data_IF_529032176366
#
_entry.id   IF_529032176366
#
_cell.length_a   1.000
_cell.length_b   1.000
_cell.length_c   1.000
_cell.angle_alpha   90.00
_cell.angle_beta   90.00
_cell.angle_gamma   90.00
#
_symmetry.space_group_name_H-M   'P 1'
#
loop_
_entity.id
_entity.type
_entity.pdbx_description
1 polymer ?
#
# COMPACT_ATOMS: atom_id res chain seq x y z
N UNK A 1 -48.98 -38.55 3.02
CA UNK A 1 -49.46 -36.90 4.06
C UNK A 1 -48.27 -36.78 4.35
N UNK A 2 -47.75 -35.54 3.64
CA UNK A 2 -46.87 -34.83 3.96
C UNK A 2 -46.82 -33.52 4.26
N UNK A 3 -46.56 -32.43 5.62
CA UNK A 3 -46.43 -31.28 5.76
C UNK A 3 -46.00 -30.39 5.74
N UNK A 4 -46.02 -29.39 4.14
CA UNK A 4 -45.09 -28.32 3.87
C UNK A 4 -45.59 -26.96 4.10
N UNK A 5 -44.13 -26.73 5.09
CA UNK A 5 -43.96 -25.60 6.12
C UNK A 5 -43.33 -24.59 4.55
N UNK A 6 -44.52 -23.29 4.74
CA UNK A 6 -44.23 -22.26 3.51
C UNK A 6 -44.08 -21.26 4.51
N UNK A 7 -42.46 -20.46 4.50
CA UNK A 7 -42.50 -19.30 4.79
C UNK A 7 -41.43 -18.15 3.44
N UNK A 8 -42.85 -17.47 3.56
CA UNK A 8 -42.55 -16.59 2.02
C UNK A 8 -41.71 -15.22 2.60
N UNK A 9 -40.22 -14.83 2.12
CA UNK A 9 -40.22 -13.53 2.21
C UNK A 9 -39.02 -13.37 0.57
N UNK A 10 -39.84 -12.25 -0.15
CA UNK A 10 -39.29 -12.66 -1.75
C UNK A 10 -38.50 -13.70 -2.72
N UNK A 11 -39.57 -14.18 -3.47
CA UNK A 11 -39.29 -14.46 -4.37
C UNK A 11 -38.72 -15.56 -5.73
N UNK A 12 -37.81 -16.72 -4.68
CA UNK A 12 -37.55 -17.68 -5.29
C UNK A 12 -37.54 -19.09 -4.38
N UNK A 13 -38.60 -20.26 -4.54
CA UNK A 13 -38.26 -20.97 -3.96
C UNK A 13 -37.45 -22.27 -4.41
N UNK A 14 -36.37 -22.38 -3.06
CA UNK A 14 -35.40 -23.80 -3.16
C UNK A 14 -35.84 -24.57 -2.76
N UNK A 15 -36.52 -25.84 -3.36
CA UNK A 15 -36.48 -26.87 -3.07
C UNK A 15 -35.50 -28.21 -2.60
N UNK A 16 -34.59 -28.16 -1.22
CA UNK A 16 -33.92 -29.40 -0.98
C UNK A 16 -34.71 -29.90 -1.14
N UNK A 17 -33.78 -31.53 -1.86
CA UNK A 17 -34.01 -33.14 -1.75
C UNK A 17 -33.19 -33.44 -0.36
N UNK A 18 -33.31 -34.22 0.07
CA UNK A 18 -32.38 -34.86 1.84
C UNK A 18 -31.85 -36.35 0.71
N UNK A 19 -30.53 -35.58 1.79
CA UNK A 19 -30.07 -37.05 1.26
C UNK A 19 -28.56 -36.98 0.20
N UNK A 20 -27.10 -37.21 0.02
CA UNK A 20 -26.63 -37.72 0.02
C UNK A 20 -24.81 -37.50 0.50
N UNK A 21 -24.29 -38.21 1.35
CA UNK A 21 -23.04 -38.15 1.56
C UNK A 21 -21.74 -38.78 0.41
N UNK A 22 -20.40 -38.03 0.88
CA UNK A 22 -19.10 -38.91 0.28
C UNK A 22 -18.94 -38.36 -0.96
N UNK A 23 -17.77 -37.96 -1.02
CA UNK A 23 -17.08 -37.48 -1.71
C UNK A 23 -16.65 -37.73 -3.02
N UNK A 24 -15.69 -37.09 -3.50
CA UNK A 24 -15.11 -37.25 -5.11
C UNK A 24 -15.58 -37.37 -6.84
N UNK A 25 -16.00 -36.17 -6.69
CA UNK A 25 -15.36 -35.87 -8.43
C UNK A 25 -15.07 -34.42 -8.49
N UNK A 26 -13.71 -34.24 -9.68
CA UNK A 26 -13.48 -33.02 -10.06
C UNK A 26 -14.83 -32.55 -11.23
N UNK A 27 -14.79 -31.51 -11.40
CA UNK A 27 -15.13 -30.73 -12.81
C UNK A 27 -15.94 -30.62 -12.84
N UNK A 28 -17.12 -29.34 -12.65
CA UNK A 28 -17.75 -28.72 -13.99
C UNK A 28 -18.13 -27.27 -13.10
N UNK A 29 -17.48 -26.07 -12.56
CA UNK A 29 -18.68 -25.01 -12.04
C UNK A 29 -17.70 -24.12 -13.54
N UNK A 30 -18.34 -22.95 -14.12
CA UNK A 30 -17.23 -21.86 -14.81
C UNK A 30 -17.58 -20.71 -13.74
N UNK A 31 -16.25 -20.14 -13.97
CA UNK A 31 -15.83 -18.89 -13.34
C UNK A 31 -17.32 -17.66 -13.05
N UNK A 32 -17.45 -17.81 -11.33
CA UNK A 32 -18.14 -16.79 -10.97
C UNK A 32 -17.34 -15.61 -10.12
N UNK A 33 -15.73 -16.01 -10.26
CA UNK A 33 -14.78 -14.91 -8.91
C UNK A 33 -14.52 -13.78 -9.62
N UNK A 34 -14.96 -13.47 -11.00
CA UNK A 34 -14.15 -12.05 -11.87
C UNK A 34 -15.20 -10.54 -11.87
N UNK A 35 -16.47 -10.84 -10.97
CA UNK A 35 -17.31 -9.28 -10.89
C UNK A 35 -16.83 -8.65 -9.47
N UNK A 36 -16.19 -9.16 -8.28
CA UNK A 36 -15.93 -8.18 -7.04
C UNK A 36 -14.54 -7.41 -6.99
N UNK A 37 -13.78 -7.47 -8.01
CA UNK A 37 -12.47 -6.75 -7.77
C UNK A 37 -12.50 -5.35 -8.05
N UNK A 38 -13.48 -4.99 -8.98
CA UNK A 38 -13.87 -3.88 -9.94
C UNK A 38 -15.20 -2.76 -9.62
N UNK A 39 -15.00 -2.92 -8.25
CA UNK A 39 -16.56 -2.23 -8.06
C UNK A 39 -16.23 -2.08 -6.08
N UNK A 40 -15.25 -1.96 -5.71
CA UNK A 40 -15.09 -1.31 -4.20
C UNK A 40 -14.04 -0.22 -4.64
N UNK A 41 -14.60 1.06 -5.08
CA UNK A 41 -13.70 2.30 -4.09
C UNK A 41 -14.18 2.25 -2.92
N UNK A 42 -13.49 1.31 -2.13
CA UNK A 42 -13.45 1.57 -0.26
C UNK A 42 -13.50 2.99 -0.14
N UNK A 43 -14.63 3.38 0.60
CA UNK A 43 -14.92 4.37 0.75
C UNK A 43 -13.95 4.78 2.03
N UNK A 44 -13.61 6.08 2.10
CA UNK A 44 -12.68 6.00 2.78
C UNK A 44 -13.35 5.84 4.25
N UNK A 45 -12.28 6.20 5.05
CA UNK A 45 -13.00 5.93 6.67
C UNK A 45 -13.49 7.47 7.15
N UNK A 46 -14.17 7.79 7.78
CA UNK A 46 -14.34 9.17 8.65
C UNK A 46 -12.99 8.82 9.94
N UNK A 47 -12.67 10.13 10.43
CA UNK A 47 -11.71 9.86 12.00
C UNK A 47 -12.42 8.99 12.95
N UNK A 48 -14.27 9.40 12.87
CA UNK A 48 -14.89 8.85 14.07
C UNK A 48 -14.95 7.25 14.03
N UNK A 49 -14.67 6.86 12.46
CA UNK A 49 -14.79 5.44 12.01
C UNK A 49 -13.24 4.57 12.59
N UNK A 50 -12.28 5.35 12.01
CA UNK A 50 -11.23 4.94 12.69
C UNK A 50 -10.94 5.00 14.26
N UNK A 51 -11.48 5.67 14.85
CA UNK A 51 -11.55 6.33 16.33
C UNK A 51 -12.05 4.78 16.98
N UNK A 52 -13.04 4.26 16.32
CA UNK A 52 -14.19 2.96 16.86
C UNK A 52 -13.53 1.85 16.53
N UNK A 53 -12.13 1.78 15.35
CA UNK A 53 -11.38 0.69 14.94
C UNK A 53 -11.48 -0.41 16.11
N UNK A 54 -11.52 -1.82 16.07
CA UNK A 54 -11.09 -2.96 16.82
C UNK A 54 -9.34 -2.63 16.30
N UNK A 55 -8.37 -3.53 17.32
CA UNK A 55 -7.47 -3.23 17.07
C UNK A 55 -6.56 -4.39 15.91
N UNK A 56 -7.18 -5.08 15.41
CA UNK A 56 -6.98 -5.89 14.44
C UNK A 56 -7.66 -5.68 13.29
N UNK A 57 -8.58 -4.69 13.24
CA UNK A 57 -9.45 -4.10 11.91
C UNK A 57 -8.27 -2.72 11.63
N UNK A 58 -7.89 -2.49 12.82
CA UNK A 58 -7.19 -0.78 12.73
C UNK A 58 -5.43 -1.22 11.85
N UNK A 59 -5.01 -2.35 12.48
CA UNK A 59 -3.50 -2.94 12.09
C UNK A 59 -4.07 -3.53 10.72
N UNK A 60 -4.76 -4.22 9.99
CA UNK A 60 -5.22 -4.45 8.80
C UNK A 60 -5.22 -3.25 8.02
N UNK A 61 -6.14 -2.18 8.65
CA UNK A 61 -5.98 -0.90 7.34
C UNK A 61 -4.77 -0.16 7.55
N UNK A 62 -4.35 -0.19 8.24
CA UNK A 62 -2.71 0.36 8.11
C UNK A 62 -1.77 0.18 8.02
N UNK A 63 -1.43 -1.37 7.86
CA UNK A 63 -0.64 -2.32 7.75
C UNK A 63 0.86 -1.78 6.60
N UNK A 64 0.31 -0.85 5.43
CA UNK A 64 1.03 -0.75 4.38
C UNK A 64 0.96 0.59 4.20
N UNK A 65 0.88 1.39 4.88
CA UNK A 65 1.04 3.04 5.04
C UNK A 65 2.42 3.19 4.84
N UNK A 66 3.23 2.28 5.75
CA UNK A 66 4.74 2.49 5.05
C UNK A 66 5.18 0.79 4.71
N UNK A 67 5.95 1.13 3.88
CA UNK A 67 5.63 -0.19 2.70
C UNK A 67 6.63 -1.52 3.54
N UNK A 68 5.62 -2.33 3.71
CA UNK A 68 5.76 -3.95 3.88
C UNK A 68 6.65 -3.62 5.17
N UNK A 69 6.05 -2.42 6.33
CA UNK A 69 6.47 -2.27 7.58
C UNK A 69 4.91 -2.40 8.46
N UNK A 70 3.92 -3.07 8.95
CA UNK A 70 2.48 -3.45 9.61
C UNK A 70 3.47 -2.84 11.31
N UNK A 71 4.22 -2.99 11.59
CA UNK A 71 4.72 -2.33 13.16
C UNK A 71 4.34 -1.25 13.44
N UNK A 72 4.08 -0.10 12.55
CA UNK A 72 4.01 1.19 12.59
C UNK A 72 2.59 1.09 13.29
N UNK A 73 1.57 0.17 12.51
CA UNK A 73 -0.19 0.53 12.49
C UNK A 73 -0.43 -0.07 13.97
N UNK A 74 0.87 -0.99 14.52
CA UNK A 74 0.53 -1.98 16.04
C UNK A 74 0.66 -0.78 16.80
N UNK A 75 2.02 0.10 16.42
CA UNK A 75 1.81 1.20 17.08
C UNK A 75 1.36 2.09 17.43
N UNK A 76 0.62 2.64 16.14
CA UNK A 76 0.30 3.87 16.25
C UNK A 76 -1.75 3.32 16.83
N UNK A 77 -1.94 2.16 16.56
CA UNK A 77 -3.40 1.97 17.51
C UNK A 77 -3.05 2.06 18.86
N UNK A 78 -2.26 1.96 19.50
CA UNK A 78 -2.43 2.02 21.15
C UNK A 78 -2.43 3.72 21.41
N UNK A 79 -2.46 4.78 20.40
CA UNK A 79 -2.69 5.58 20.46
C UNK A 79 -4.04 6.12 20.04
N UNK A 80 -4.82 5.62 20.15
CA UNK A 80 -6.63 5.91 19.79
C UNK A 80 -6.91 6.60 21.28
N UNK A 81 -8.01 7.44 21.21
CA UNK A 81 -8.56 7.76 20.00
C UNK A 81 -7.82 9.38 19.48
N UNK A 82 -7.77 9.78 17.93
CA UNK A 82 -6.82 10.72 17.62
C UNK A 82 -7.87 11.89 17.49
N UNK A 83 -7.32 13.20 17.71
CA UNK A 83 -7.98 14.45 17.37
C UNK A 83 -8.39 14.79 16.60
N UNK A 84 -7.87 14.21 15.54
CA UNK A 84 -7.59 15.15 14.56
C UNK A 84 -6.89 14.12 13.15
N UNK A 85 -7.55 14.42 11.33
CA UNK A 85 -6.50 13.21 10.54
C UNK A 85 -5.02 13.45 10.77
N UNK A 86 -4.72 15.18 10.87
CA UNK A 86 -3.21 15.54 11.07
C UNK A 86 -3.09 14.93 12.11
N UNK A 87 -3.42 14.41 13.51
CA UNK A 87 -2.82 13.95 14.65
C UNK A 87 -2.24 12.68 14.29
N UNK A 88 -3.38 11.72 13.81
CA UNK A 88 -3.14 10.91 13.33
C UNK A 88 -1.79 10.34 12.16
N UNK A 89 -1.82 11.55 11.26
CA UNK A 89 -1.05 11.70 10.51
C UNK A 89 0.81 11.88 10.85
N UNK A 90 1.12 12.56 11.69
CA UNK A 90 1.65 12.95 12.94
C UNK A 90 2.21 11.93 13.81
N UNK A 91 1.31 10.87 14.40
CA UNK A 91 1.65 9.56 14.35
C UNK A 91 2.40 8.66 14.41
N UNK A 92 2.56 8.60 13.13
CA UNK A 92 2.91 7.74 11.77
C UNK A 92 4.56 8.34 11.42
N UNK A 93 3.75 9.34 11.03
CA UNK A 93 5.78 10.23 10.81
C UNK A 93 6.61 10.27 11.94
N UNK A 94 5.86 10.48 13.27
CA UNK A 94 6.61 10.53 14.46
C UNK A 94 7.13 9.26 14.70
N UNK A 95 6.62 8.22 14.71
CA UNK A 95 7.02 6.69 14.99
C UNK A 95 8.24 6.23 14.05
N UNK A 96 8.34 7.37 12.72
CA UNK A 96 9.17 6.36 11.90
C UNK A 96 10.27 7.27 12.14
N UNK A 97 10.21 8.67 12.50
CA UNK A 97 11.76 9.67 13.38
C UNK A 97 12.25 9.22 14.44
N UNK A 98 11.29 8.70 14.87
CA UNK A 98 12.02 7.68 16.47
C UNK A 98 12.61 6.45 16.08
N UNK A 99 12.35 6.16 15.06
CA UNK A 99 12.81 4.43 15.01
C UNK A 99 14.69 5.19 14.77
N UNK A 100 15.38 3.75 15.62
CA UNK A 100 16.39 3.91 15.54
C UNK A 100 17.19 3.96 13.90
N UNK A 101 18.52 4.47 13.57
CA UNK A 101 18.87 4.42 12.13
C UNK A 101 18.94 3.18 11.57
N UNK A 102 19.22 2.04 12.08
CA UNK A 102 18.98 0.33 11.09
C UNK A 102 17.92 0.27 11.25
N UNK A 103 16.76 0.58 11.89
CA UNK A 103 15.53 0.31 11.70
C UNK A 103 14.91 0.98 10.71
N UNK A 104 15.39 2.16 10.60
CA UNK A 104 15.10 3.20 9.32
C UNK A 104 15.90 2.94 7.82
N UNK A 105 16.98 2.07 8.20
CA UNK A 105 17.49 1.53 6.88
C UNK A 105 16.64 0.27 6.57
N UNK A 106 16.35 -0.54 7.36
CA UNK A 106 15.71 -2.00 7.17
C UNK A 106 14.12 -1.65 6.53
N UNK A 107 13.37 -0.34 6.85
CA UNK A 107 12.31 0.16 6.01
C UNK A 107 12.78 0.66 4.59
N UNK A 108 13.65 1.45 4.68
CA UNK A 108 14.41 1.88 3.25
C UNK A 108 14.54 1.23 2.18
N UNK A 109 14.96 -0.40 2.60
CA UNK A 109 15.43 -1.47 1.92
C UNK A 109 13.95 -2.00 1.56
N UNK A 110 13.18 -2.14 1.82
CA UNK A 110 11.41 -2.69 1.19
C UNK A 110 11.20 -1.98 0.49
N UNK A 111 11.26 -0.48 0.37
CA UNK A 111 11.03 -0.08 -1.35
C UNK A 111 11.13 -0.64 -2.26
N UNK A 112 10.48 -0.97 -3.57
CA UNK A 112 11.32 -1.30 -4.54
C UNK A 112 11.79 -0.25 -5.42
N UNK A 113 12.14 -0.74 -6.52
CA UNK A 113 13.14 0.83 -7.64
C UNK A 113 12.08 1.16 -8.41
N UNK A 114 12.46 2.21 -8.49
CA UNK A 114 11.26 3.05 -9.52
C UNK A 114 12.06 2.59 -11.15
N UNK A 115 11.19 2.50 -11.72
CA UNK A 115 11.28 1.92 -13.03
C UNK A 115 12.18 0.35 -13.19
N UNK A 116 12.07 -0.22 -12.04
CA UNK A 116 12.92 -1.60 -11.63
C UNK A 116 11.77 -2.77 -12.16
N UNK A 117 13.17 -4.31 -12.07
CA UNK A 117 12.14 -5.38 -13.13
C UNK A 117 10.86 -5.89 -12.10
N UNK A 118 10.37 -5.13 -10.35
CA UNK A 118 9.28 -5.60 -9.87
C UNK A 118 8.39 -4.95 -10.74
N UNK A 119 7.91 -3.35 -11.32
CA UNK A 119 7.44 -2.90 -11.99
C UNK A 119 7.28 -3.23 -13.01
N UNK A 120 8.39 -3.98 -14.04
CA UNK A 120 8.23 -4.83 -15.30
C UNK A 120 7.43 -6.06 -15.21
N UNK A 121 7.47 -6.85 -13.91
CA UNK A 121 7.11 -8.18 -13.75
C UNK A 121 5.54 -7.45 -12.86
N UNK A 122 5.25 -6.77 -12.71
CA UNK A 122 3.81 -6.38 -12.00
C UNK A 122 3.87 -6.67 -10.74
N UNK A 123 5.08 -7.12 -9.65
CA UNK A 123 4.86 -8.07 -8.62
C UNK A 123 5.62 -6.97 -7.53
N UNK A 124 4.67 -5.65 -7.61
CA UNK A 124 4.52 -4.57 -6.36
C UNK A 124 3.69 -4.87 -6.08
N UNK A 125 3.47 -4.16 -4.35
CA UNK A 125 2.47 -3.69 -3.68
C UNK A 125 1.79 -3.00 -4.05
N UNK A 126 0.32 -3.01 -3.77
CA UNK A 126 -1.19 -2.60 -4.51
C UNK A 126 -0.73 -1.20 -4.14
N UNK A 127 -0.25 -0.40 -3.26
CA UNK A 127 -0.34 0.93 -2.98
C UNK A 127 0.91 1.61 -3.98
N UNK A 128 2.28 0.76 -4.10
CA UNK A 128 3.25 1.00 -5.13
C UNK A 128 3.45 1.08 -6.26
N UNK A 129 2.18 0.40 -6.48
CA UNK A 129 1.17 -0.36 -8.16
C UNK A 129 0.63 0.96 -8.63
N UNK A 130 -0.22 1.35 -7.36
CA UNK A 130 -1.08 2.77 -7.79
C UNK A 130 -0.13 4.02 -8.05
N UNK A 131 0.70 4.19 -7.03
CA UNK A 131 1.96 5.32 -7.33
C UNK A 131 2.51 4.94 -8.42
N UNK A 132 2.90 4.38 -8.91
CA UNK A 132 4.27 4.11 -10.06
C UNK A 132 3.60 4.55 -11.26
N UNK A 133 1.95 3.67 -11.46
CA UNK A 133 0.92 4.13 -12.20
C UNK A 133 0.36 6.01 -12.46
N UNK A 134 0.67 6.59 -11.37
CA UNK A 134 0.13 7.91 -11.47
C UNK A 134 1.36 8.80 -11.38
N UNK A 135 2.50 8.48 -11.66
CA UNK A 135 3.30 8.73 -11.89
C UNK A 135 4.37 8.88 -13.52
N UNK A 136 3.16 8.22 -14.16
CA UNK A 136 3.80 7.85 -15.35
C UNK A 136 4.75 6.78 -15.87
N UNK A 137 5.29 6.35 -14.68
CA UNK A 137 6.50 5.49 -14.84
C UNK A 137 6.71 4.25 -15.77
N UNK A 138 5.01 3.46 -15.91
CA UNK A 138 5.25 2.60 -17.09
C UNK A 138 5.00 2.65 -18.17
N UNK A 139 5.12 4.01 -18.46
CA UNK A 139 4.87 4.61 -19.93
C UNK A 139 6.54 4.97 -20.63
N UNK A 140 7.41 5.15 -19.35
CA UNK A 140 8.47 5.72 -19.48
C UNK A 140 9.53 4.87 -20.48
N UNK A 141 9.94 6.18 -22.07
CA UNK A 141 11.10 5.35 -22.96
C UNK A 141 12.30 4.58 -22.68
N UNK A 142 12.48 3.28 -23.03
CA UNK A 142 13.15 2.72 -23.32
C UNK A 142 14.57 3.00 -22.81
N UNK A 143 14.80 4.24 -23.22
CA UNK A 143 16.15 4.91 -22.78
C UNK A 143 16.47 5.75 -21.18
N UNK A 144 14.89 6.44 -21.03
CA UNK A 144 14.76 6.87 -19.83
C UNK A 144 14.67 5.62 -18.91
N UNK A 145 14.31 5.10 -19.14
CA UNK A 145 14.27 3.60 -18.05
C UNK A 145 15.01 3.12 -17.91
N UNK A 146 16.42 3.17 -18.58
CA UNK A 146 17.74 2.32 -19.14
C UNK A 146 18.49 3.35 -18.17
N UNK A 147 18.47 4.80 -18.34
CA UNK A 147 19.06 6.05 -17.28
C UNK A 147 18.94 5.88 -15.75
N UNK A 148 17.75 5.45 -15.69
CA UNK A 148 16.77 5.29 -14.31
C UNK A 148 17.52 4.17 -13.65
N UNK A 149 17.42 3.17 -14.57
CA UNK A 149 18.13 2.07 -13.39
C UNK A 149 19.85 2.08 -13.30
N UNK A 150 20.40 2.85 -14.36
CA UNK A 150 21.56 3.15 -14.26
C UNK A 150 21.83 3.50 -13.00
N UNK A 151 21.11 4.66 -12.78
CA UNK A 151 21.08 5.49 -11.00
C UNK A 151 20.34 4.76 -9.66
N UNK A 152 19.56 3.90 -10.25
CA UNK A 152 19.33 3.15 -8.95
C UNK A 152 20.58 2.14 -8.74
N UNK A 153 21.50 1.15 -9.42
CA UNK A 153 22.55 0.68 -9.38
C UNK A 153 23.24 1.49 -8.61
N UNK A 154 24.30 2.87 -9.04
CA UNK A 154 24.71 3.42 -8.34
C UNK A 154 24.51 3.96 -6.99
N UNK A 155 23.07 4.32 -6.71
CA UNK A 155 22.38 4.87 -5.19
C UNK A 155 22.58 3.89 -4.37
N UNK A 156 22.40 2.56 -4.83
CA UNK A 156 22.59 1.65 -4.14
C UNK A 156 23.65 1.04 -3.32
N UNK A 157 24.41 1.25 -4.83
CA UNK A 157 26.06 0.51 -4.45
C UNK A 157 26.93 2.35 -3.21
N UNK A 158 26.11 2.67 -3.62
CA UNK A 158 26.98 4.21 -2.36
C UNK A 158 26.13 4.41 -1.29
N UNK A 159 24.87 3.93 -1.05
CA UNK A 159 23.81 3.93 0.22
C UNK A 159 23.42 2.95 0.84
N UNK A 160 23.08 1.69 -0.09
CA UNK A 160 22.81 0.17 0.49
C UNK A 160 21.16 0.46 0.93
N UNK A 161 20.41 1.11 -0.10
CA UNK A 161 19.14 1.11 0.20
C UNK A 161 18.64 1.45 -1.23
N UNK A 162 17.30 1.60 -1.56
CA UNK A 162 16.84 2.14 -3.00
C UNK A 162 16.76 3.64 -3.27
N UNK A 163 16.35 3.68 -4.12
CA UNK A 163 16.59 5.93 -4.94
C UNK A 163 15.12 5.73 -3.90
N UNK A 164 14.51 6.53 -2.98
CA UNK A 164 12.86 6.74 -3.21
C UNK A 164 12.58 8.28 -2.98
N UNK A 165 11.78 8.12 -3.64
CA UNK A 165 10.93 9.32 -3.91
C UNK A 165 9.34 9.16 -3.87
N UNK A 166 8.89 10.60 -3.31
CA UNK A 166 7.47 10.18 -3.25
C UNK A 166 7.05 10.92 -4.99
N UNK A 167 6.91 9.46 -5.53
CA UNK A 167 6.71 10.18 -6.93
C UNK A 167 5.18 10.61 -7.42
N UNK A 168 4.20 11.09 -6.52
CA UNK A 168 2.57 11.10 -6.61
C UNK A 168 3.03 12.78 -6.52
N UNK A 169 4.22 13.43 -5.74
CA UNK A 169 4.35 14.74 -5.66
C UNK A 169 5.49 15.16 -6.48
N UNK A 170 6.15 14.33 -6.88
CA UNK A 170 7.55 14.91 -7.93
C UNK A 170 7.09 15.19 -9.66
N UNK A 171 5.59 14.36 -9.48
CA UNK A 171 4.53 14.51 -10.45
C UNK A 171 5.36 14.87 -12.02
N UNK A 172 6.90 14.66 -12.76
CA UNK A 172 7.58 14.19 -13.60
C UNK A 172 8.48 13.51 -13.54
N UNK A 173 8.90 13.15 -14.87
CA UNK A 173 10.40 12.15 -14.60
C UNK A 173 11.70 13.43 -14.78
N UNK A 174 11.99 14.35 -15.21
CA UNK A 174 12.68 14.80 -15.29
C UNK A 174 12.73 15.58 -13.81
N UNK A 175 11.92 15.58 -12.94
CA UNK A 175 11.89 16.35 -11.18
C UNK A 175 12.71 14.62 -10.75
N UNK A 176 12.32 14.00 -11.09
CA UNK A 176 12.65 12.43 -10.59
C UNK A 176 14.37 12.20 -10.52
N UNK A 177 14.55 12.50 -12.26
CA UNK A 177 15.85 12.23 -12.74
C UNK A 177 17.11 13.28 -12.32
N UNK A 178 16.31 14.92 -11.88
CA UNK A 178 17.21 15.74 -11.29
C UNK A 178 17.51 15.24 -9.89
N UNK A 179 16.38 15.42 -8.99
CA UNK A 179 16.47 14.59 -7.65
C UNK A 179 17.63 13.49 -7.18
N UNK A 180 17.86 12.05 -8.24
CA UNK A 180 18.68 11.14 -7.99
C UNK A 180 19.94 11.85 -8.42
N UNK A 181 20.14 12.75 -9.46
CA UNK A 181 21.24 13.48 -10.29
C UNK A 181 21.92 14.12 -8.45
N UNK A 182 20.90 14.81 -8.39
CA UNK A 182 21.15 16.07 -7.17
C UNK A 182 21.88 15.20 -5.93
N UNK A 183 20.93 14.19 -5.27
CA UNK A 183 21.19 13.56 -4.40
C UNK A 183 22.19 12.58 -4.17
N UNK A 184 22.36 11.83 -5.14
CA UNK A 184 23.76 10.91 -5.55
C UNK A 184 25.14 11.47 -4.92
N UNK A 185 25.15 12.95 -4.76
CA UNK A 185 26.21 13.79 -4.15
C UNK A 185 26.26 13.55 -2.68
N UNK A 186 25.00 13.54 -2.21
CA UNK A 186 24.98 13.50 -0.61
C UNK A 186 25.72 12.57 0.32
N UNK A 187 26.33 13.08 1.31
CA UNK A 187 26.77 12.00 2.40
C UNK A 187 26.02 11.07 3.16
N UNK A 188 26.03 9.75 3.37
CA UNK A 188 25.43 8.90 3.67
C UNK A 188 24.40 9.56 4.73
N UNK A 189 24.43 9.83 5.78
CA UNK A 189 23.96 10.75 6.45
C UNK A 189 22.95 11.79 5.99
N UNK A 190 23.04 12.30 5.23
CA UNK A 190 22.11 13.35 4.81
C UNK A 190 20.75 12.52 3.99
N UNK A 191 21.72 11.86 3.29
CA UNK A 191 20.50 11.13 1.99
C UNK A 191 19.72 10.35 3.00
N UNK A 192 20.37 9.34 4.01
CA UNK A 192 19.71 8.77 4.88
C UNK A 192 18.03 9.84 5.42
N UNK A 193 18.53 10.82 6.31
CA UNK A 193 17.30 11.99 6.71
C UNK A 193 16.45 12.24 5.53
N UNK A 194 17.46 12.52 4.08
CA UNK A 194 16.07 12.96 2.95
C UNK A 194 15.49 11.37 2.56
N UNK A 195 16.20 10.04 2.57
CA UNK A 195 14.83 9.11 2.35
C UNK A 195 13.86 8.77 2.85
N UNK A 196 13.85 9.45 4.45
CA UNK A 196 13.03 8.82 5.78
C UNK A 196 11.94 10.27 5.50
N UNK A 197 12.51 11.33 4.73
CA UNK A 197 11.40 12.26 4.26
C UNK A 197 10.86 12.14 3.29
N UNK A 198 11.21 11.13 2.64
CA UNK A 198 10.46 11.02 1.07
C UNK A 198 9.46 9.86 2.03
N UNK A 199 9.74 8.72 2.41
CA UNK A 199 8.94 7.72 2.98
C UNK A 199 7.80 8.52 3.94
N UNK A 200 8.11 9.96 4.96
CA UNK A 200 6.98 10.29 5.52
C UNK A 200 5.90 10.97 4.69
N UNK A 201 6.19 11.87 3.52
CA UNK A 201 5.40 11.70 2.22
C UNK A 201 4.05 10.86 2.00
N UNK A 202 4.96 9.29 1.49
CA UNK A 202 4.81 8.49 0.81
C UNK A 202 3.56 7.99 2.09
N UNK A 203 4.07 7.96 2.95
CA UNK A 203 3.01 7.57 4.60
C UNK A 203 1.67 8.73 4.34
N UNK A 204 1.69 9.84 4.97
CA UNK A 204 1.10 10.71 4.46
C UNK A 204 -0.42 10.71 3.54
N UNK A 205 0.68 10.23 2.10
CA UNK A 205 -0.33 10.38 1.29
C UNK A 205 -1.34 9.12 0.98
N UNK A 206 -0.82 7.78 1.51
CA UNK A 206 -1.12 6.35 1.96
C UNK A 206 -2.29 6.59 2.80
N UNK A 207 -2.30 7.73 4.08
CA UNK A 207 -3.71 7.67 4.94
C UNK A 207 -4.62 8.30 4.24
N UNK A 208 -3.56 9.57 3.68
CA UNK A 208 -4.89 10.63 2.48
C UNK A 208 -5.95 9.79 2.20
N UNK A 209 -5.42 8.22 1.12
CA UNK A 209 -6.17 7.43 0.62
C UNK A 209 -7.57 6.98 1.34
N UNK A 210 -6.82 6.46 2.51
CA UNK A 210 -7.68 5.80 3.30
C UNK A 210 -8.52 6.16 4.03
N UNK A 211 -8.03 7.55 5.13
CA UNK A 211 -9.13 8.44 5.67
C UNK A 211 -9.59 9.45 5.43
N UNK A 212 -10.67 10.26 5.59
CA UNK A 212 -11.03 11.76 5.49
C UNK A 212 -11.64 12.22 6.68
N UNK A 213 -11.80 13.85 6.57
CA UNK A 213 -11.47 14.67 7.86
C UNK A 213 -12.91 15.03 7.80
N UNK A 214 -14.24 13.91 7.22
CA UNK A 214 -15.58 14.58 7.06
C UNK A 214 -16.18 14.80 9.15
#
# INVERSE_FOLDING_TARGET
RKRTLVSRIDGNVLVLPSCYNFRYLLCLFPVTHAISSVLLRESKLSLEQVNALVPGKFHKTFENVIECWPEAAIFCSALLPFKSLPALIHAFENYIERLPSESKLKILRLYPDLAGKLLDSKELSTDSSIEHNSAGLDNLAAEDKAKLNEYNERYKAQFGFPFIVCVREASKFETILRSVTERINNSIDQELEIAVGEVKKICRLRILQLVCDV
#
